data_IF_394608267259
#
_entry.id   IF_394608267259
#
_cell.length_a   1.000
_cell.length_b   1.000
_cell.length_c   1.000
_cell.angle_alpha   90.00
_cell.angle_beta   90.00
_cell.angle_gamma   90.00
#
_symmetry.space_group_name_H-M   'P 1'
#
loop_
_entity.id
_entity.type
_entity.pdbx_description
1 polymer ?
#
# COMPACT_ATOMS: atom_id res chain seq x y z
N UNK A 1 27.18 33.84 -47.41
CA UNK A 1 26.90 33.42 -45.85
C UNK A 1 25.66 33.58 -44.73
N UNK A 2 24.74 34.50 -45.38
CA UNK A 2 23.98 34.55 -44.63
C UNK A 2 23.24 33.78 -43.83
N UNK A 3 22.46 32.83 -44.26
CA UNK A 3 21.66 31.51 -44.64
C UNK A 3 22.36 30.16 -43.60
N UNK A 4 23.71 30.04 -43.41
CA UNK A 4 23.85 29.18 -42.16
C UNK A 4 23.57 29.28 -41.12
N UNK A 5 23.92 30.71 -40.28
CA UNK A 5 23.63 30.59 -39.42
C UNK A 5 21.90 30.77 -38.34
N UNK A 6 21.34 30.84 -39.71
CA UNK A 6 19.58 30.38 -38.78
C UNK A 6 19.56 28.84 -38.80
N UNK A 7 19.85 27.81 -40.20
CA UNK A 7 19.80 26.30 -40.30
C UNK A 7 20.59 26.13 -38.69
N UNK A 8 21.53 26.50 -38.43
CA UNK A 8 22.34 26.15 -37.13
C UNK A 8 21.04 26.43 -36.05
N UNK A 9 20.81 27.38 -35.62
CA UNK A 9 19.96 28.17 -34.62
C UNK A 9 18.51 26.78 -34.96
N UNK A 10 17.80 26.79 -36.16
CA UNK A 10 16.95 25.55 -36.31
C UNK A 10 16.96 24.29 -35.67
N UNK A 11 18.25 23.57 -35.88
CA UNK A 11 18.77 22.33 -35.10
C UNK A 11 19.12 22.50 -34.12
N UNK A 12 19.25 23.30 -33.20
CA UNK A 12 19.59 23.41 -31.82
C UNK A 12 18.63 23.51 -31.42
N UNK A 13 17.64 24.18 -31.45
CA UNK A 13 16.25 24.12 -31.07
C UNK A 13 15.30 22.80 -31.13
N UNK A 14 15.69 22.18 -32.15
CA UNK A 14 15.39 20.76 -32.29
C UNK A 14 16.00 19.79 -31.60
N UNK A 15 16.88 19.69 -31.03
CA UNK A 15 17.82 18.91 -30.02
C UNK A 15 17.34 19.02 -28.92
N UNK A 16 16.75 20.51 -28.17
CA UNK A 16 16.35 20.92 -27.10
C UNK A 16 14.81 20.35 -26.96
N UNK A 17 14.22 19.67 -27.53
CA UNK A 17 12.80 19.45 -27.95
C UNK A 17 12.81 17.57 -27.47
N UNK A 18 13.80 16.91 -27.85
CA UNK A 18 14.01 15.53 -27.76
C UNK A 18 13.52 15.38 -26.27
N UNK A 19 12.10 14.68 -26.21
CA UNK A 19 11.82 14.04 -24.76
C UNK A 19 12.89 13.27 -24.26
N UNK A 20 13.04 13.68 -23.00
CA UNK A 20 14.30 13.06 -22.14
C UNK A 20 14.05 12.19 -21.52
N UNK A 21 13.92 10.66 -21.90
CA UNK A 21 13.52 9.44 -20.65
C UNK A 21 13.60 9.91 -19.47
N UNK A 22 14.32 9.95 -19.09
CA UNK A 22 15.56 10.44 -17.74
C UNK A 22 15.04 11.33 -17.11
N UNK A 23 14.03 12.36 -17.15
CA UNK A 23 13.04 12.69 -17.00
C UNK A 23 11.59 12.26 -16.09
N UNK A 24 11.40 10.94 -16.49
CA UNK A 24 10.16 9.97 -16.05
C UNK A 24 11.02 8.90 -15.27
N UNK A 25 11.28 9.56 -13.61
CA UNK A 25 11.33 9.21 -12.60
C UNK A 25 11.10 7.39 -12.27
N UNK A 26 11.78 6.50 -11.60
CA UNK A 26 11.82 4.96 -12.09
C UNK A 26 9.94 4.47 -11.99
N UNK A 27 9.84 3.43 -12.35
CA UNK A 27 8.54 2.83 -12.04
C UNK A 27 8.68 1.96 -10.98
N UNK A 28 8.47 2.40 -9.62
CA UNK A 28 7.77 1.45 -8.88
C UNK A 28 7.39 0.28 -9.17
N UNK A 29 7.55 -0.65 -8.85
CA UNK A 29 6.57 -1.96 -8.99
C UNK A 29 6.72 -2.84 -7.17
N UNK A 30 5.67 -2.17 -6.92
CA UNK A 30 5.72 -2.96 -5.24
C UNK A 30 4.01 -4.19 -5.31
N UNK A 31 4.36 -5.22 -4.25
CA UNK A 31 3.69 -6.28 -4.11
C UNK A 31 3.12 -6.36 -3.09
N UNK A 32 1.81 -6.25 -3.35
CA UNK A 32 0.82 -6.85 -1.88
C UNK A 32 0.57 -8.01 -1.72
N UNK A 33 -0.09 -9.02 -0.87
CA UNK A 33 -0.68 -10.09 -0.50
C UNK A 33 -2.04 -9.90 0.65
N UNK A 34 -2.71 -10.51 0.34
CA UNK A 34 -3.90 -10.58 1.04
C UNK A 34 -4.55 -11.91 0.99
N UNK A 35 -5.15 -12.94 1.98
CA UNK A 35 -6.23 -13.98 2.24
C UNK A 35 -7.57 -13.62 1.75
N UNK A 36 -8.10 -12.50 1.24
CA UNK A 36 -9.30 -11.74 0.82
C UNK A 36 -9.50 -12.52 -0.52
N UNK A 37 -10.63 -12.95 -0.72
CA UNK A 37 -10.84 -13.24 -2.48
C UNK A 37 -11.61 -11.97 -3.02
N UNK A 38 -11.30 -12.32 -4.22
CA UNK A 38 -11.93 -11.58 -5.14
C UNK A 38 -13.38 -11.78 -5.03
N UNK A 39 -14.24 -10.79 -5.40
CA UNK A 39 -15.92 -10.87 -5.32
C UNK A 39 -15.90 -10.60 -4.18
N UNK A 40 -15.51 -9.89 -3.03
CA UNK A 40 -16.00 -9.70 -1.61
C UNK A 40 -15.63 -8.11 -1.40
N UNK A 41 -16.58 -7.38 -0.45
CA UNK A 41 -16.42 -5.89 0.05
C UNK A 41 -15.00 -5.50 -0.07
N UNK A 42 -14.43 -6.26 0.64
CA UNK A 42 -12.99 -5.72 0.94
C UNK A 42 -12.14 -5.71 -0.56
N UNK A 43 -12.10 -6.67 -1.59
CA UNK A 43 -11.46 -6.47 -3.00
C UNK A 43 -12.04 -5.25 -2.81
N UNK A 44 -12.84 -4.51 -3.27
CA UNK A 44 -12.99 -3.37 -3.53
C UNK A 44 -12.92 -1.88 -2.66
N UNK A 45 -12.27 -2.03 -1.58
CA UNK A 45 -11.71 -1.34 -0.75
C UNK A 45 -9.90 -1.28 -1.29
N UNK A 46 -9.88 -2.52 -1.51
CA UNK A 46 -8.15 -2.98 -2.14
C UNK A 46 -8.17 -2.36 -3.43
N UNK A 47 -9.25 -2.37 -4.49
CA UNK A 47 -9.00 -1.56 -5.58
C UNK A 47 -8.90 -0.05 -5.48
N UNK A 48 -10.04 0.40 -4.39
CA UNK A 48 -9.68 1.50 -4.47
C UNK A 48 -8.31 2.35 -3.94
N UNK A 49 -7.87 1.15 -3.19
CA UNK A 49 -6.31 1.63 -2.86
C UNK A 49 -5.34 1.57 -3.88
N UNK A 50 -5.28 0.54 -4.53
CA UNK A 50 -4.79 0.35 -6.07
C UNK A 50 -4.73 2.13 -6.81
N UNK A 51 -6.18 1.69 -6.59
CA UNK A 51 -6.54 3.01 -8.22
C UNK A 51 -5.69 4.70 -7.18
N UNK A 52 -5.74 4.38 -5.86
CA UNK A 52 -5.90 5.86 -5.38
C UNK A 52 -4.09 6.00 -5.17
N UNK A 53 -3.31 4.56 -5.57
CA UNK A 53 -1.77 4.52 -5.08
C UNK A 53 -1.28 4.95 -6.91
N UNK A 54 -1.70 4.46 -7.89
CA UNK A 54 -1.55 5.13 -9.22
C UNK A 54 -1.62 6.14 -9.29
N UNK A 55 -3.43 7.23 -8.97
CA UNK A 55 -3.64 8.30 -9.31
C UNK A 55 -2.41 9.28 -8.51
N UNK A 56 -2.08 8.96 -7.22
CA UNK A 56 -1.57 10.20 -6.16
C UNK A 56 -0.29 9.88 -6.53
N UNK A 57 0.62 9.20 -7.47
CA UNK A 57 1.81 8.75 -7.66
C UNK A 57 2.11 9.19 -8.96
N UNK A 58 1.18 9.59 -9.70
CA UNK A 58 1.11 9.56 -11.32
C UNK A 58 1.42 8.79 -12.10
N UNK A 59 1.14 7.40 -11.28
CA UNK A 59 1.67 6.12 -12.32
C UNK A 59 2.97 5.69 -12.36
N UNK A 60 4.11 6.19 -11.15
CA UNK A 60 4.96 5.84 -10.97
C UNK A 60 5.11 4.58 -9.88
N UNK A 61 4.11 4.72 -9.37
CA UNK A 61 3.92 2.86 -8.61
C UNK A 61 2.61 2.05 -9.44
N UNK A 62 3.11 1.00 -9.40
CA UNK A 62 1.93 0.20 -9.30
C UNK A 62 2.15 -0.88 -8.55
N UNK A 63 1.11 -1.02 -7.81
CA UNK A 63 0.90 -2.12 -7.31
C UNK A 63 -0.21 -3.34 -7.16
N UNK A 64 0.64 -4.19 -6.94
CA UNK A 64 0.35 -5.79 -7.91
C UNK A 64 0.10 -6.50 -6.16
N UNK A 65 -1.47 -6.93 -6.14
CA UNK A 65 -2.06 -7.40 -5.69
C UNK A 65 -1.98 -8.83 -5.48
N UNK A 66 -1.56 -10.07 -4.66
CA UNK A 66 -1.98 -11.53 -4.70
C UNK A 66 -2.74 -11.85 -3.74
N UNK A 67 -3.82 -12.28 -4.27
CA UNK A 67 -5.16 -12.53 -4.20
C UNK A 67 -5.46 -13.80 -3.30
N UNK A 68 -6.44 -14.15 -1.88
CA UNK A 68 -7.06 -15.38 -2.05
C UNK A 68 -5.70 -16.76 -1.23
N UNK A 69 -4.61 -15.63 -0.04
CA UNK A 69 -3.70 -16.89 -0.33
C UNK A 69 -2.54 -17.21 -1.15
N UNK A 70 -2.72 -16.91 -2.10
CA UNK A 70 -1.89 -17.04 -3.40
C UNK A 70 -0.58 -17.10 -3.01
N UNK A 71 0.00 -16.28 -1.70
CA UNK A 71 1.35 -16.05 -1.35
C UNK A 71 1.57 -16.87 0.14
N UNK A 72 0.46 -17.67 0.26
CA UNK A 72 0.37 -18.52 1.43
C UNK A 72 -1.02 -17.35 3.21
N UNK A 73 -0.55 -18.05 4.12
CA UNK A 73 -1.01 -17.52 4.78
C UNK A 73 -0.76 -16.14 5.15
N UNK A 74 -1.57 -15.43 6.03
CA UNK A 74 -1.26 -14.06 6.90
C UNK A 74 -0.11 -13.58 7.54
N UNK A 75 0.33 -14.87 8.47
CA UNK A 75 1.46 -14.44 8.87
C UNK A 75 2.64 -14.94 7.95
N UNK A 76 2.60 -15.70 6.96
CA UNK A 76 3.77 -16.13 6.08
C UNK A 76 3.63 -14.50 4.76
N UNK A 77 2.64 -14.16 4.41
CA UNK A 77 2.76 -12.89 4.17
C UNK A 77 3.37 -11.76 4.84
N UNK A 78 2.92 -11.63 6.20
CA UNK A 78 3.81 -10.87 6.96
C UNK A 78 5.40 -10.97 7.05
N UNK A 79 5.60 -12.15 7.17
CA UNK A 79 6.91 -12.81 7.06
C UNK A 79 7.58 -12.27 5.08
N UNK A 80 6.89 -12.28 4.72
CA UNK A 80 7.45 -11.96 3.14
C UNK A 80 7.56 -10.20 2.92
N UNK A 81 6.76 -9.16 4.17
CA UNK A 81 6.71 -8.21 4.00
C UNK A 81 8.55 -8.07 4.58
N UNK A 82 8.35 -8.49 5.69
CA UNK A 82 9.36 -8.19 6.80
C UNK A 82 10.93 -8.87 6.23
N UNK A 83 10.60 -9.80 5.13
CA UNK A 83 12.14 -10.02 4.03
C UNK A 83 12.00 -9.10 2.71
N UNK A 84 11.48 -8.06 2.61
CA UNK A 84 10.94 -7.11 1.71
C UNK A 84 10.92 -8.20 0.47
N UNK A 85 10.57 -9.08 0.14
CA UNK A 85 9.81 -9.80 -0.77
C UNK A 85 8.32 -9.13 -1.12
N UNK A 86 7.63 -8.75 -0.43
CA UNK A 86 6.39 -8.07 -0.87
C UNK A 86 6.67 -6.82 0.12
N UNK A 87 5.54 -5.65 -0.64
CA UNK A 87 6.05 -4.39 0.09
C UNK A 87 4.89 -3.84 0.85
N UNK A 88 3.80 -4.66 0.69
CA UNK A 88 2.49 -4.74 1.15
C UNK A 88 2.01 -5.89 2.00
N UNK A 89 0.54 -5.87 3.22
CA UNK A 89 -0.12 -7.21 3.40
C UNK A 89 -1.00 -6.18 4.15
N UNK A 90 -2.29 -7.00 3.34
CA UNK A 90 -3.85 -6.50 4.01
C UNK A 90 -4.26 -8.01 4.40
N UNK A 91 -4.73 -7.60 5.85
CA UNK A 91 -5.54 -8.89 6.82
C UNK A 91 -6.08 -8.56 7.85
N UNK A 92 -5.82 -9.86 8.38
CA UNK A 92 -6.51 -9.01 9.99
C UNK A 92 -5.81 -8.80 11.13
N UNK A 93 -5.78 -8.44 12.12
CA UNK A 93 -5.17 -8.09 13.44
C UNK A 93 -4.56 -9.61 14.08
N UNK A 94 -5.64 -11.04 14.12
CA UNK A 94 -5.36 -11.90 14.01
C UNK A 94 -4.33 -12.84 13.71
N UNK A 95 -4.12 -12.49 12.53
CA UNK A 95 -3.42 -12.91 11.42
C UNK A 95 -1.74 -12.61 12.05
N UNK A 96 -1.38 -11.53 12.45
CA UNK A 96 -0.40 -10.60 13.01
C UNK A 96 -0.45 -10.83 14.26
N UNK A 97 -0.90 -11.24 15.00
CA UNK A 97 -0.99 -11.50 16.72
C UNK A 97 0.55 -12.56 17.05
N UNK A 98 0.98 -13.58 16.09
CA UNK A 98 2.48 -14.07 16.71
C UNK A 98 3.24 -12.64 16.56
N UNK A 99 3.20 -11.65 15.58
CA UNK A 99 4.31 -10.71 15.41
C UNK A 99 3.69 -9.72 16.49
N UNK A 100 2.50 -9.31 16.94
CA UNK A 100 2.18 -8.31 17.88
C UNK A 100 1.35 -8.64 18.86
N UNK A 101 1.82 -9.28 19.78
CA UNK A 101 0.72 -10.57 20.72
C UNK A 101 0.10 -9.34 21.35
N UNK A 102 0.14 -8.05 20.85
CA UNK A 102 -1.08 -7.75 22.20
C UNK A 102 -2.24 -7.02 20.89
N UNK A 103 -2.10 -7.66 19.66
CA UNK A 103 -3.39 -7.49 19.11
C UNK A 103 -4.46 -8.40 19.35
N UNK A 104 -3.87 -9.41 19.78
CA UNK A 104 -5.03 -10.64 20.51
C UNK A 104 -6.28 -9.88 21.55
N UNK A 105 -5.74 -8.22 21.76
CA UNK A 105 -6.88 -7.52 22.40
C UNK A 105 -8.00 -7.48 21.75
N UNK A 106 -7.77 -7.39 21.09
CA UNK A 106 -8.74 -6.46 19.38
C UNK A 106 -10.20 -7.86 19.01
N UNK A 107 -9.80 -8.93 19.54
CA UNK A 107 -10.84 -10.61 19.36
C UNK A 107 -11.42 -10.53 20.82
N UNK A 108 -10.98 -9.94 21.52
CA UNK A 108 -11.84 -10.43 23.08
C UNK A 108 -13.31 -10.01 22.63
N UNK A 109 -14.24 -11.57 23.20
CA UNK A 109 -15.35 -11.21 23.16
C UNK A 109 -16.05 -9.91 23.92
N UNK A 110 -17.05 -9.39 23.23
CA UNK A 110 -17.69 -8.03 23.95
C UNK A 110 -16.64 -6.85 24.05
N UNK A 111 -16.03 -7.26 23.60
CA UNK A 111 -14.94 -5.64 23.89
C UNK A 111 -15.90 -4.41 23.45
N UNK A 112 -16.21 -4.42 22.14
CA UNK A 112 -16.97 -3.35 21.38
C UNK A 112 -18.68 -3.00 21.73
N UNK A 113 -19.38 -2.23 22.31
CA UNK A 113 -20.46 -2.01 22.29
C UNK A 113 -21.62 -1.88 21.20
N UNK A 114 -20.84 -1.02 20.36
CA UNK A 114 -21.34 -0.86 18.39
C UNK A 114 -20.43 -1.08 17.59
N UNK A 115 -20.67 -1.01 17.03
CA UNK A 115 -19.67 -0.59 15.44
C UNK A 115 -19.10 0.53 15.49
N UNK A 116 -20.05 1.70 16.05
CA UNK A 116 -19.23 2.99 15.96
C UNK A 116 -18.59 3.25 17.00
N UNK A 117 -18.75 2.87 18.16
CA UNK A 117 -17.60 2.86 19.59
C UNK A 117 -16.38 2.04 19.12
N UNK A 118 -16.53 1.12 18.20
CA UNK A 118 -15.11 0.78 17.55
C UNK A 118 -14.79 1.45 16.88
N UNK A 119 -15.09 1.97 15.74
CA UNK A 119 -14.54 2.83 14.56
C UNK A 119 -14.13 4.30 15.25
N UNK A 120 -14.89 4.53 16.32
CA UNK A 120 -14.17 5.79 16.90
C UNK A 120 -13.18 5.66 18.36
N UNK A 121 -12.88 4.62 18.19
CA UNK A 121 -11.75 3.95 19.06
C UNK A 121 -10.59 3.47 18.48
N UNK A 122 -10.99 3.01 17.27
CA UNK A 122 -9.61 2.44 16.70
C UNK A 122 -9.48 3.85 16.34
N UNK A 123 -10.17 4.63 15.57
CA UNK A 123 -9.34 5.75 14.51
C UNK A 123 -8.71 7.02 15.83
N UNK A 124 -9.58 7.22 16.90
CA UNK A 124 -8.82 8.32 17.94
C UNK A 124 -8.15 7.98 18.71
N UNK A 125 -8.09 6.91 19.36
CA UNK A 125 -6.95 6.28 20.60
C UNK A 125 -6.33 5.08 19.95
N UNK A 126 -6.50 4.07 18.71
CA UNK A 126 -5.79 3.12 18.82
C UNK A 126 -4.79 3.24 17.59
N UNK A 127 -5.32 4.06 16.54
CA UNK A 127 -4.25 4.01 15.49
C UNK A 127 -2.80 4.48 16.13
N UNK A 128 -2.36 5.20 16.79
CA UNK A 128 -1.17 5.96 17.29
C UNK A 128 -0.48 4.53 18.12
N UNK A 129 -1.00 4.09 18.98
CA UNK A 129 -0.34 3.06 19.65
C UNK A 129 -0.03 1.79 18.78
N UNK A 130 -1.37 1.31 17.74
CA UNK A 130 -0.87 0.17 16.70
C UNK A 130 0.19 0.73 15.61
N UNK A 131 -0.01 2.15 15.37
CA UNK A 131 1.23 2.21 14.98
C UNK A 131 2.53 2.14 15.36
N UNK A 132 3.12 2.69 16.16
CA UNK A 132 4.10 2.54 17.00
C UNK A 132 4.45 0.94 17.45
N UNK A 133 3.16 0.04 17.78
CA UNK A 133 3.67 -1.32 17.74
C UNK A 133 4.40 -1.96 16.50
N UNK A 134 3.75 -1.75 15.07
CA UNK A 134 3.82 -1.99 13.97
C UNK A 134 5.23 -1.31 13.50
N UNK A 135 5.71 -0.16 13.80
CA UNK A 135 6.94 0.59 13.87
C UNK A 135 8.19 -0.24 14.42
N UNK A 136 7.83 -0.63 15.68
CA UNK A 136 8.73 -1.08 16.38
C UNK A 136 9.22 -2.90 15.71
N UNK A 137 8.03 -3.23 15.24
CA UNK A 137 8.71 -4.18 14.29
C UNK A 137 8.99 -3.90 12.65
N UNK A 138 9.28 -2.98 12.46
CA UNK A 138 10.07 -3.10 11.30
C UNK A 138 8.52 -2.65 10.41
N UNK A 139 7.37 -2.39 10.59
CA UNK A 139 5.99 -2.31 9.63
C UNK A 139 5.79 -0.56 9.94
N UNK A 140 4.70 -0.34 8.80
CA UNK A 140 4.05 0.80 8.65
C UNK A 140 2.59 0.69 8.31
N UNK A 141 1.97 1.42 9.78
CA UNK A 141 0.58 1.22 9.57
C UNK A 141 0.05 1.97 8.71
N UNK A 142 -0.74 1.60 7.56
CA UNK A 142 -1.60 2.46 6.59
C UNK A 142 -2.87 3.25 7.14
N UNK A 143 -4.03 2.20 7.26
CA UNK A 143 -5.14 2.03 7.48
C UNK A 143 -5.68 0.75 8.41
N UNK A 144 -6.89 0.71 9.07
CA UNK A 144 -7.87 0.00 9.67
C UNK A 144 -8.79 -0.50 8.40
N UNK A 145 -9.76 -1.91 8.51
CA UNK A 145 -10.18 -2.11 7.66
C UNK A 145 -11.05 -3.22 8.57
N UNK A 146 -12.26 -3.17 8.56
CA UNK A 146 -13.31 -3.97 9.45
C UNK A 146 -13.69 -5.41 8.74
N UNK A 147 -13.98 -6.24 9.19
CA UNK A 147 -14.36 -7.66 9.27
C UNK A 147 -15.46 -7.66 9.53
N UNK A 148 -15.95 -7.10 10.57
CA UNK A 148 -17.20 -7.38 11.10
C UNK A 148 -17.18 -7.03 12.86
N UNK A 149 -18.70 -7.07 13.43
CA UNK A 149 -18.28 -6.73 14.74
C UNK A 149 -19.44 -7.85 15.33
#
# INVERSE_FOLDING_TARGET
MRYLGLRFLWLVLFLALIPNPGLAGDKIKAKACTVVPQGTPWEQTIKLIIKHVRKDTQGRMKLKVYWGGAKGSEQQCLAKVKENKLQMFGGTTSGANELIPAFEVFDLPFLWGSVEEADFVLDKFLTGPVSNLLKAKGFIFYQWNENGW
#
